data_IF_486572733341
#
_entry.id   IF_486572733341
#
_cell.length_a   1.000
_cell.length_b   1.000
_cell.length_c   1.000
_cell.angle_alpha   90.00
_cell.angle_beta   90.00
_cell.angle_gamma   90.00
#
_symmetry.space_group_name_H-M   'P 1'
#
loop_
_entity.id
_entity.type
_entity.pdbx_description
1 polymer ?
#
# COMPACT_ATOMS: atom_id res chain seq x y z
N UNK A 1 -53.73 -29.38 -33.86
CA UNK A 1 -53.98 -28.78 -32.59
C UNK A 1 -52.63 -28.73 -31.93
N UNK A 2 -51.72 -28.49 -31.66
CA UNK A 2 -50.44 -28.98 -30.69
C UNK A 2 -50.47 -28.30 -29.08
N UNK A 3 -50.42 -29.70 -28.98
CA UNK A 3 -50.46 -29.78 -27.16
C UNK A 3 -49.06 -28.83 -26.85
N UNK A 4 -49.53 -28.30 -25.47
CA UNK A 4 -48.74 -27.45 -25.09
C UNK A 4 -47.73 -28.47 -24.04
N UNK A 5 -46.42 -28.36 -23.87
CA UNK A 5 -45.26 -28.83 -22.93
C UNK A 5 -44.31 -27.89 -22.01
N UNK A 6 -44.67 -27.29 -20.89
CA UNK A 6 -44.56 -26.77 -19.83
C UNK A 6 -42.70 -26.29 -19.85
N UNK A 7 -42.67 -24.75 -19.05
CA UNK A 7 -41.14 -24.23 -19.31
C UNK A 7 -40.68 -24.86 -18.19
N UNK A 8 -39.65 -25.55 -17.46
CA UNK A 8 -38.83 -25.31 -16.78
C UNK A 8 -37.64 -24.47 -16.31
N UNK A 9 -37.92 -23.51 -15.86
CA UNK A 9 -36.98 -22.48 -15.31
C UNK A 9 -35.62 -23.33 -14.50
N UNK A 10 -34.54 -23.40 -14.97
CA UNK A 10 -33.70 -24.18 -13.71
C UNK A 10 -32.62 -22.99 -14.05
N UNK A 11 -32.91 -22.28 -12.89
CA UNK A 11 -32.17 -21.07 -11.96
C UNK A 11 -30.80 -22.04 -11.30
N UNK A 12 -29.76 -21.89 -11.14
CA UNK A 12 -28.74 -22.45 -10.79
C UNK A 12 -27.26 -22.09 -11.45
N UNK A 13 -26.06 -21.48 -10.68
CA UNK A 13 -25.86 -20.84 -10.32
C UNK A 13 -25.39 -19.61 -10.25
N UNK A 14 -25.40 -18.66 -9.61
CA UNK A 14 -24.45 -17.53 -9.15
C UNK A 14 -23.06 -17.91 -8.93
N UNK A 15 -22.10 -18.49 -9.62
CA UNK A 15 -20.65 -18.59 -8.49
C UNK A 15 -20.23 -17.16 -8.62
N UNK A 16 -20.33 -16.88 -7.12
CA UNK A 16 -19.25 -15.78 -6.57
C UNK A 16 -17.92 -15.80 -7.20
N UNK A 17 -17.52 -15.00 -7.78
CA UNK A 17 -15.79 -14.91 -8.11
C UNK A 17 -15.16 -14.31 -6.84
N UNK A 18 -15.09 -14.97 -5.79
CA UNK A 18 -14.84 -14.07 -5.01
C UNK A 18 -13.28 -13.70 -5.88
N UNK A 19 -13.19 -12.15 -5.58
CA UNK A 19 -12.23 -11.43 -5.87
C UNK A 19 -10.94 -11.52 -4.89
N UNK A 20 -9.90 -12.70 -4.92
CA UNK A 20 -8.97 -13.15 -4.16
C UNK A 20 -8.31 -11.95 -4.34
N UNK A 21 -8.07 -10.40 -3.54
CA UNK A 21 -6.99 -9.69 -4.12
C UNK A 21 -5.74 -10.24 -3.44
N UNK A 22 -5.42 -11.07 -4.26
CA UNK A 22 -3.69 -11.53 -4.42
C UNK A 22 -2.42 -9.92 -4.09
N UNK A 23 -2.33 -10.17 -2.77
CA UNK A 23 -1.18 -8.83 -2.21
C UNK A 23 -0.10 -9.42 -3.21
N UNK A 24 0.60 -8.30 -4.04
CA UNK A 24 1.99 -8.96 -4.99
C UNK A 24 2.85 -9.20 -3.75
N UNK A 25 3.50 -9.76 -3.41
CA UNK A 25 5.11 -10.65 -2.49
C UNK A 25 5.72 -10.63 -3.53
N UNK A 26 7.04 -10.44 -3.46
CA UNK A 26 8.22 -10.58 -4.33
C UNK A 26 8.64 -12.23 -3.75
N UNK A 27 9.14 -12.34 -2.21
CA UNK A 27 9.50 -13.22 -1.89
C UNK A 27 8.21 -14.53 -0.89
N UNK A 28 7.27 -13.94 -0.85
CA UNK A 28 5.86 -14.68 0.11
C UNK A 28 5.85 -14.00 1.65
N UNK A 29 7.49 -13.08 1.88
CA UNK A 29 7.77 -12.33 3.03
C UNK A 29 7.54 -10.87 3.07
N UNK A 30 7.50 -9.99 1.57
CA UNK A 30 7.74 -8.71 1.67
C UNK A 30 6.35 -8.62 0.80
N UNK A 31 5.42 -7.64 1.31
CA UNK A 31 4.53 -7.02 0.73
C UNK A 31 4.64 -5.59 0.02
N UNK A 32 4.26 -5.30 -1.24
CA UNK A 32 5.17 -4.54 -1.83
C UNK A 32 4.04 -3.46 -2.49
N UNK A 33 4.09 -2.12 -1.83
CA UNK A 33 3.31 -0.95 -2.50
C UNK A 33 3.89 0.09 -3.01
N UNK A 34 2.86 1.00 -4.76
CA UNK A 34 3.39 1.94 -4.88
C UNK A 34 2.08 2.86 -4.65
N UNK A 35 2.33 4.15 -4.63
CA UNK A 35 1.55 5.49 -4.92
C UNK A 35 -0.06 4.95 -5.24
N UNK A 36 0.38 4.18 -6.64
CA UNK A 36 -0.80 3.91 -7.32
C UNK A 36 -1.62 2.92 -6.88
N UNK A 37 -1.32 1.89 -5.84
CA UNK A 37 -1.39 0.48 -5.53
C UNK A 37 -2.38 0.90 -3.99
N UNK A 38 -3.29 0.63 -4.08
CA UNK A 38 -4.93 0.31 -3.50
C UNK A 38 -4.17 -0.77 -2.21
N UNK A 39 -3.82 -0.71 -0.80
CA UNK A 39 -4.41 -1.77 0.27
C UNK A 39 -5.52 -2.37 0.20
N UNK A 40 -5.72 -3.68 0.00
CA UNK A 40 -6.81 -4.46 0.61
C UNK A 40 -7.55 -4.25 1.84
N UNK A 41 -8.76 -3.90 1.75
CA UNK A 41 -9.76 -3.44 3.35
C UNK A 41 -8.97 -4.02 4.54
N UNK A 42 -8.38 -5.43 4.47
CA UNK A 42 -7.27 -5.75 5.67
C UNK A 42 -6.42 -7.14 4.99
N UNK A 43 -4.92 -5.93 5.31
CA UNK A 43 -3.95 -7.05 4.58
C UNK A 43 -3.39 -7.75 5.80
N UNK A 44 -3.45 -9.45 5.96
CA UNK A 44 -2.79 -10.15 6.67
C UNK A 44 -1.56 -10.29 6.80
N UNK A 45 -0.85 -10.08 7.78
CA UNK A 45 0.49 -10.80 7.77
C UNK A 45 0.64 -11.52 8.83
N UNK A 46 1.93 -11.85 9.29
CA UNK A 46 3.20 -13.00 10.38
C UNK A 46 4.08 -11.97 10.78
N UNK A 47 4.13 -12.30 11.42
CA UNK A 47 5.29 -12.03 12.61
C UNK A 47 6.78 -12.11 11.76
N UNK A 48 7.29 -11.27 11.28
CA UNK A 48 8.21 -11.00 10.35
C UNK A 48 8.60 -10.75 9.27
N UNK A 49 6.86 -10.36 8.82
CA UNK A 49 7.20 -9.66 7.29
C UNK A 49 6.76 -8.50 7.32
N UNK A 50 7.32 -8.25 6.09
CA UNK A 50 7.66 -6.58 5.91
C UNK A 50 6.51 -6.24 5.16
N UNK A 51 5.67 -4.92 5.41
CA UNK A 51 5.37 -4.26 3.94
C UNK A 51 6.50 -3.08 3.49
N UNK A 52 6.52 -2.92 2.39
CA UNK A 52 7.45 -2.27 1.64
C UNK A 52 6.56 -1.17 0.95
N UNK A 53 6.51 0.25 1.38
CA UNK A 53 5.47 1.23 0.07
C UNK A 53 6.46 1.92 -0.29
N UNK A 54 6.92 2.09 -1.72
CA UNK A 54 7.36 3.32 -2.09
C UNK A 54 6.81 4.57 -2.95
N UNK A 55 7.13 5.44 -2.56
CA UNK A 55 6.52 6.96 -2.99
C UNK A 55 7.07 7.47 -3.52
N UNK A 56 6.66 8.59 -4.81
CA UNK A 56 7.53 9.64 -5.23
C UNK A 56 7.56 10.81 -4.12
N UNK A 57 9.05 11.47 -4.04
CA UNK A 57 9.24 12.15 -2.98
C UNK A 57 10.10 13.22 -3.91
N UNK A 58 10.06 14.67 -3.33
CA UNK A 58 11.15 15.81 -3.66
C UNK A 58 11.39 16.58 -2.60
N UNK A 59 11.99 15.99 -2.04
CA UNK A 59 12.25 17.11 -0.67
C UNK A 59 12.78 18.22 -0.70
N UNK A 60 13.43 19.23 -2.07
CA UNK A 60 13.65 20.38 -2.17
C UNK A 60 12.43 20.96 -2.44
N UNK A 61 11.32 20.75 -2.61
CA UNK A 61 10.05 21.33 -2.63
C UNK A 61 9.64 21.76 -1.39
N UNK A 62 10.04 20.56 -0.07
CA UNK A 62 9.61 20.81 0.90
C UNK A 62 8.05 19.67 0.97
N UNK A 63 7.54 19.35 0.21
CA UNK A 63 6.98 18.18 0.45
C UNK A 63 7.23 17.01 0.66
N UNK A 64 7.10 15.98 1.49
CA UNK A 64 7.39 14.65 2.18
C UNK A 64 6.59 14.08 3.15
N UNK A 65 6.71 12.84 2.45
CA UNK A 65 6.02 11.85 3.26
C UNK A 65 6.65 11.39 4.56
N UNK A 66 5.30 10.81 5.71
CA UNK A 66 5.84 10.84 6.98
C UNK A 66 4.43 9.80 7.75
N UNK A 67 4.94 9.05 8.61
CA UNK A 67 3.87 8.57 9.05
C UNK A 67 3.13 9.36 10.34
N UNK A 68 2.02 9.61 10.07
CA UNK A 68 1.01 10.40 10.66
C UNK A 68 1.15 10.01 12.53
N UNK A 69 1.45 8.83 12.82
CA UNK A 69 1.10 8.34 14.21
C UNK A 69 2.16 7.31 14.56
N UNK A 70 2.82 7.28 15.29
CA UNK A 70 3.85 5.93 15.94
C UNK A 70 3.22 4.19 15.66
N UNK A 71 4.01 3.55 15.12
CA UNK A 71 3.61 2.21 15.59
C UNK A 71 4.02 1.45 16.24
N UNK A 72 3.20 0.68 16.92
CA UNK A 72 2.99 -0.40 18.20
C UNK A 72 3.25 -1.91 17.99
N UNK A 73 3.13 -1.81 17.12
CA UNK A 73 3.43 -3.54 16.93
C UNK A 73 4.11 -3.61 15.37
N UNK A 74 4.45 -2.72 14.51
CA UNK A 74 5.23 -2.39 13.96
C UNK A 74 6.75 -1.87 13.71
N UNK A 75 7.49 -2.50 13.58
CA UNK A 75 8.83 -1.36 13.12
C UNK A 75 8.72 -0.65 11.96
N UNK A 76 8.98 0.89 12.12
CA UNK A 76 9.14 1.69 10.98
C UNK A 76 10.63 2.05 10.58
N UNK A 77 11.27 1.53 9.06
CA UNK A 77 12.29 2.25 8.75
C UNK A 77 11.77 3.27 7.50
N UNK A 78 12.47 4.57 7.67
CA UNK A 78 12.71 5.54 6.27
C UNK A 78 13.64 5.78 5.60
N UNK A 79 13.49 5.71 4.48
CA UNK A 79 14.84 5.55 3.37
C UNK A 79 14.29 6.66 2.72
N UNK A 80 15.08 7.65 2.20
CA UNK A 80 14.96 8.44 0.81
C UNK A 80 16.48 8.09 0.07
N UNK A 81 16.09 7.90 -1.46
CA UNK A 81 16.58 7.21 -2.42
C UNK A 81 16.36 8.44 -3.57
N UNK A 82 17.61 9.23 -3.84
CA UNK A 82 17.54 10.44 -4.99
C UNK A 82 17.42 9.78 -6.36
N UNK A 83 16.66 9.83 -7.21
CA UNK A 83 16.89 9.22 -8.61
C UNK A 83 17.93 9.66 -9.37
N UNK A 84 18.65 8.55 -10.06
CA UNK A 84 19.85 8.47 -10.44
C UNK A 84 19.84 9.66 -11.72
N UNK A 85 20.91 10.36 -11.70
CA UNK A 85 20.91 11.67 -12.54
C UNK A 85 22.08 11.37 -13.91
N UNK A 86 21.07 11.48 -15.02
CA UNK A 86 21.94 10.92 -16.26
C UNK A 86 22.69 12.05 -17.01
N UNK A 87 23.21 13.30 -16.18
CA UNK A 87 23.54 14.58 -16.65
C UNK A 87 25.00 14.23 -16.30
N UNK A 88 26.31 14.71 -16.71
CA UNK A 88 27.58 14.71 -16.50
C UNK A 88 28.13 16.19 -15.08
N UNK A 89 26.63 17.00 -15.41
CA UNK A 89 26.90 17.88 -14.60
C UNK A 89 25.71 17.66 -13.39
N UNK A 90 26.57 18.58 -11.97
CA UNK A 90 25.82 18.40 -10.63
C UNK A 90 24.54 18.63 -11.34
N UNK A 91 23.14 18.12 -10.93
CA UNK A 91 21.78 18.75 -10.95
C UNK A 91 21.16 18.75 -9.08
N UNK A 92 20.87 20.45 -8.85
CA UNK A 92 20.31 20.58 -8.13
C UNK A 92 18.54 20.44 -8.10
N UNK A 93 18.09 20.11 -6.97
CA UNK A 93 16.22 19.60 -7.23
C UNK A 93 15.94 18.33 -8.12
N UNK A 94 16.84 17.59 -7.73
CA UNK A 94 16.21 16.16 -8.01
C UNK A 94 15.57 15.57 -7.24
N UNK A 95 14.06 15.26 -7.72
CA UNK A 95 13.30 14.20 -6.82
C UNK A 95 14.12 12.59 -6.63
N UNK A 96 13.17 12.20 -6.26
CA UNK A 96 13.42 10.78 -5.62
C UNK A 96 12.72 9.63 -5.19
N UNK A 97 12.66 8.89 -4.51
CA UNK A 97 11.76 7.98 -3.60
C UNK A 97 11.81 8.23 -2.29
N UNK A 98 10.54 7.64 -1.32
CA UNK A 98 10.67 7.90 -0.18
C UNK A 98 10.23 6.42 0.12
N UNK A 99 10.93 5.73 0.55
CA UNK A 99 10.64 4.19 1.11
C UNK A 99 10.60 4.06 2.28
N UNK A 100 9.47 3.52 2.94
CA UNK A 100 9.03 2.84 3.74
C UNK A 100 8.88 1.43 3.60
N UNK A 101 9.75 0.41 5.15
CA UNK A 101 9.35 -0.52 5.44
C UNK A 101 8.59 -0.73 6.93
N UNK A 102 7.86 -1.50 6.98
CA UNK A 102 6.85 -1.63 7.96
C UNK A 102 6.87 -3.11 8.39
N UNK A 103 8.03 -3.63 9.48
CA UNK A 103 8.06 -4.82 9.70
C UNK A 103 7.07 -5.17 10.85
N UNK A 104 6.74 -6.61 10.64
CA UNK A 104 6.05 -6.67 11.74
C UNK A 104 6.49 -7.72 12.98
N UNK A 105 6.34 -6.95 13.65
CA UNK A 105 6.83 -7.30 15.02
C UNK A 105 6.31 -8.32 16.42
N UNK A 106 4.81 -7.51 16.54
CA UNK A 106 3.74 -8.23 17.16
C UNK A 106 2.38 -8.78 17.22
N UNK A 107 1.85 -9.59 17.11
CA UNK A 107 0.12 -9.91 16.88
C UNK A 107 -0.51 -9.01 17.43
N UNK A 108 -1.39 -8.55 16.12
CA UNK A 108 -2.36 -7.30 16.80
C UNK A 108 -3.14 -6.54 15.11
N UNK A 109 -3.70 -5.74 15.45
CA UNK A 109 -4.04 -4.94 14.23
C UNK A 109 -3.76 -4.19 14.73
N UNK A 110 -3.63 -2.59 12.97
CA UNK A 110 -2.98 -1.36 13.34
C UNK A 110 -3.42 -1.01 11.89
N UNK A 111 -3.34 0.61 11.82
CA UNK A 111 -3.47 1.25 10.53
C UNK A 111 -1.83 2.08 10.58
N UNK A 112 -1.52 1.66 9.13
CA UNK A 112 -0.46 2.39 8.04
C UNK A 112 -0.89 3.49 7.91
N UNK A 113 -0.55 4.50 8.28
CA UNK A 113 -0.96 6.27 7.54
C UNK A 113 -0.06 6.95 7.52
N UNK A 114 0.33 6.85 5.80
CA UNK A 114 1.58 8.09 5.76
C UNK A 114 0.90 9.07 4.89
N UNK A 115 0.88 10.33 5.23
CA UNK A 115 0.95 11.68 4.50
C UNK A 115 1.94 12.35 3.85
N UNK A 116 1.54 12.83 2.39
CA UNK A 116 2.08 14.25 1.98
C UNK A 116 1.78 15.62 2.18
N UNK A 117 2.46 16.47 2.69
CA UNK A 117 2.86 17.08 3.09
C UNK A 117 4.08 18.36 3.31
N UNK A 118 4.01 19.47 3.65
CA UNK A 118 4.95 20.18 3.88
C UNK A 118 4.45 20.18 5.83
N UNK A 119 5.81 19.95 6.98
CA UNK A 119 5.44 19.66 8.05
C UNK A 119 4.76 20.72 9.24
N UNK A 120 5.08 21.82 8.20
CA UNK A 120 4.64 23.16 8.76
C UNK A 120 2.81 23.72 8.24
N UNK A 121 2.30 23.34 7.32
CA UNK A 121 1.07 23.22 6.90
C UNK A 121 0.26 22.06 7.45
N UNK A 122 -1.06 22.51 7.53
CA UNK A 122 -2.32 21.78 8.06
C UNK A 122 -3.01 20.67 7.51
N UNK A 123 -2.91 20.96 6.00
CA UNK A 123 -3.47 20.13 5.25
C UNK A 123 -2.61 18.75 4.66
N UNK A 124 -2.32 17.80 4.57
CA UNK A 124 -2.15 17.16 3.69
C UNK A 124 -2.35 17.03 2.18
N UNK A 125 -1.70 16.58 1.30
CA UNK A 125 -1.91 17.03 -0.29
C UNK A 125 -2.06 16.10 -0.83
N UNK A 126 -1.84 14.63 0.15
CA UNK A 126 -2.08 13.25 -0.80
C UNK A 126 -1.84 12.20 0.53
N UNK A 127 -2.57 11.23 0.84
CA UNK A 127 -2.16 10.02 2.03
C UNK A 127 -2.17 8.58 1.55
N UNK A 128 -1.31 7.83 1.87
CA UNK A 128 -1.72 6.25 1.74
C UNK A 128 -2.21 5.77 3.37
N UNK A 129 -2.97 4.73 2.81
CA UNK A 129 -3.26 3.87 4.24
C UNK A 129 -3.89 2.47 4.19
N UNK A 130 -3.27 1.70 4.76
CA UNK A 130 -3.57 0.62 5.09
C UNK A 130 -4.32 -0.12 6.36
N UNK A 131 -4.91 -1.10 6.52
CA UNK A 131 -5.30 -1.79 8.04
C UNK A 131 -4.35 -3.15 7.52
N UNK A 132 -3.58 -3.26 8.54
CA UNK A 132 -2.85 -4.87 8.91
C UNK A 132 -3.93 -5.50 9.85
N UNK A 133 -3.50 -6.79 9.77
CA UNK A 133 -3.71 -7.94 11.39
C UNK A 133 -2.60 -8.46 10.61
N UNK A 134 -1.86 -8.54 11.88
CA UNK A 134 -0.12 -9.84 12.06
C UNK A 134 -1.00 -11.07 12.97
N UNK A 135 -0.97 -12.01 12.77
CA UNK A 135 -1.02 -13.21 13.41
C UNK A 135 0.56 -14.02 14.00
#
# INVERSE_FOLDING_TARGET
>A
MKVLALCFAAVIGVSLVGCSSMSPTIDGKTHVYSLEQQCPTLLEMTVGQTLELTLPENPTTGYIWQVAQPQNILKVEEIYQQDPIKSQQPMLGVGGKKLFLFTALQPGEEWIHVKHGRPWEQNAIDEWRCRVRIS
#
